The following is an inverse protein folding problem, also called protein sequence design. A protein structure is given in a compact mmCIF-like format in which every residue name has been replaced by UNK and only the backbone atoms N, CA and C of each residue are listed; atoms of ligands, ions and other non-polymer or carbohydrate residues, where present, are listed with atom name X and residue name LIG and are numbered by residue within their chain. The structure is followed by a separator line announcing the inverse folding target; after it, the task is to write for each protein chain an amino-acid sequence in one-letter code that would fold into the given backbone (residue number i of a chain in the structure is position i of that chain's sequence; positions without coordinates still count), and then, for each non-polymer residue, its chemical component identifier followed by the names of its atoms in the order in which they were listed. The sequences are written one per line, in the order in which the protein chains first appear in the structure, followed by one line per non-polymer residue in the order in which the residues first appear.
data_IF_662649037959
#
_entry.id   IF_662649037959
#
_cell.length_a   1.000
_cell.length_b   1.000
_cell.length_c   1.000
_cell.angle_alpha   90.00
_cell.angle_beta   90.00
_cell.angle_gamma   90.00
#
_symmetry.space_group_name_H-M   'P 1'
#
loop_
_entity.id
_entity.type
_entity.pdbx_description
1 polymer ?
#
# COMPACT_ATOMS: atom_id res chain seq x y z
N UNK A 1 13.50 10.98 30.44
CA UNK A 1 12.36 10.13 29.31
C UNK A 1 12.91 8.93 29.42
N UNK A 2 11.99 7.87 29.61
CA UNK A 2 11.81 6.59 29.64
C UNK A 2 11.90 6.52 28.08
N UNK A 3 12.91 6.10 27.29
CA UNK A 3 13.01 5.28 25.73
C UNK A 3 11.91 4.59 25.24
N UNK A 4 11.05 5.17 24.27
CA UNK A 4 9.89 4.25 23.89
C UNK A 4 10.52 3.45 23.50
N UNK A 5 10.19 1.83 23.29
CA UNK A 5 10.77 0.86 22.26
C UNK A 5 10.57 1.14 20.78
N UNK A 6 11.26 0.47 19.67
CA UNK A 6 10.67 0.98 18.53
C UNK A 6 9.72 0.44 17.81
N UNK A 7 9.05 0.93 16.99
CA UNK A 7 7.84 0.19 16.61
C UNK A 7 9.02 -0.92 15.79
N UNK A 8 7.94 -1.88 15.30
CA UNK A 8 8.39 -2.90 14.20
C UNK A 8 9.18 -2.60 12.87
N UNK A 9 8.74 -1.38 12.38
CA UNK A 9 8.88 -0.76 10.89
C UNK A 9 10.38 -0.31 11.60
N UNK A 10 10.35 0.60 12.40
CA UNK A 10 11.61 1.12 12.44
C UNK A 10 13.07 -0.18 13.18
N UNK A 11 12.66 -0.29 13.63
CA UNK A 11 13.62 -1.82 14.04
C UNK A 11 13.99 -2.68 12.77
N UNK A 12 12.54 -3.13 11.65
CA UNK A 12 13.25 -3.44 9.87
C UNK A 12 13.87 -2.72 9.32
N UNK A 13 13.88 -1.49 9.70
CA UNK A 13 14.72 -0.06 8.52
C UNK A 13 16.01 -0.26 9.34
N UNK A 14 16.29 -0.30 10.66
CA UNK A 14 17.33 -0.31 10.97
C UNK A 14 18.13 -1.54 10.82
N UNK A 15 18.03 -2.84 10.49
CA UNK A 15 18.32 -4.02 9.99
C UNK A 15 18.34 -3.43 7.98
N UNK A 16 17.65 -3.16 7.59
CA UNK A 16 18.18 -2.75 6.21
C UNK A 16 19.29 -1.48 6.31
N UNK A 17 19.16 -0.52 6.83
CA UNK A 17 20.43 -0.10 6.77
C UNK A 17 21.66 -0.83 6.89
N UNK A 18 22.04 -1.87 7.73
CA UNK A 18 23.00 -2.18 7.70
C UNK A 18 23.53 -3.13 6.69
N UNK A 19 22.40 -3.42 6.11
CA UNK A 19 23.03 -4.17 4.37
C UNK A 19 23.73 -3.38 3.51
N UNK A 20 23.64 -1.80 3.36
CA UNK A 20 24.05 -1.56 2.32
C UNK A 20 23.72 -1.18 0.90
N UNK A 21 22.37 -1.47 0.71
CA UNK A 21 21.81 -1.90 -0.26
C UNK A 21 22.26 -0.81 -1.66
N UNK A 22 22.70 -1.37 -2.73
CA UNK A 22 22.76 -0.97 -4.14
C UNK A 22 21.85 0.57 -4.04
N UNK A 23 21.94 1.74 -4.90
CA UNK A 23 20.42 2.05 -5.34
C UNK A 23 19.50 1.08 -6.30
N UNK A 24 19.80 0.18 -7.14
CA UNK A 24 19.11 -0.76 -7.67
C UNK A 24 18.59 -1.26 -6.96
N UNK A 25 18.96 -2.21 -5.72
CA UNK A 25 18.12 -2.88 -4.71
C UNK A 25 17.11 -2.06 -4.23
N UNK A 26 17.62 -0.84 -3.90
CA UNK A 26 16.30 -0.07 -2.93
C UNK A 26 15.84 0.26 -3.79
N UNK A 27 15.70 0.26 -5.24
CA UNK A 27 14.63 0.35 -6.16
C UNK A 27 13.63 0.03 -6.34
N UNK A 28 14.07 -1.58 -5.99
CA UNK A 28 12.78 -2.91 -6.50
C UNK A 28 12.77 -3.11 -4.92
N UNK A 29 13.10 -2.76 -3.61
CA UNK A 29 12.79 -2.67 -2.54
C UNK A 29 11.48 -1.59 -2.72
N UNK A 30 11.31 -0.73 -2.99
CA UNK A 30 10.35 0.41 -3.38
C UNK A 30 9.40 0.00 -3.96
N UNK A 31 9.93 -0.97 -5.11
CA UNK A 31 8.66 -1.20 -6.05
C UNK A 31 7.84 -2.38 -5.53
N UNK A 32 8.49 -3.08 -4.27
CA UNK A 32 8.04 -4.32 -4.02
C UNK A 32 7.08 -3.72 -2.80
N UNK A 33 7.10 -2.70 -1.88
CA UNK A 33 6.20 -1.81 -0.79
C UNK A 33 5.11 -1.30 -2.14
N UNK A 34 5.75 -0.60 -2.87
CA UNK A 34 4.40 0.08 -3.56
C UNK A 34 3.49 -0.76 -4.37
N UNK A 35 4.01 -2.15 -4.81
CA UNK A 35 3.09 -3.39 -5.21
C UNK A 35 2.37 -3.35 -3.96
N UNK A 36 2.80 -3.85 -3.05
CA UNK A 36 1.98 -4.48 -1.46
C UNK A 36 1.30 -3.06 -1.15
N UNK A 37 1.02 -2.06 -1.27
CA UNK A 37 -0.11 -0.81 -0.69
C UNK A 37 -1.24 -1.11 -1.86
N UNK A 38 -0.35 -0.87 -2.98
CA UNK A 38 -1.77 -0.90 -4.26
C UNK A 38 -2.57 -2.11 -4.23
N UNK A 39 -1.95 -3.26 -3.98
CA UNK A 39 -2.33 -4.53 -3.90
C UNK A 39 -3.70 -4.21 -2.78
N UNK A 40 -3.53 -3.84 -1.40
CA UNK A 40 -4.37 -3.48 -0.39
C UNK A 40 -5.28 -2.89 -0.69
N UNK A 41 -4.87 -1.58 -1.37
CA UNK A 41 -5.73 -0.43 -1.87
C UNK A 41 -6.95 -0.98 -2.67
N UNK A 42 -6.79 -1.71 -3.45
CA UNK A 42 -7.15 -2.16 -4.54
C UNK A 42 -8.20 -3.38 -3.72
N UNK A 43 -7.91 -4.17 -2.62
CA UNK A 43 -8.33 -5.04 -2.47
C UNK A 43 -10.07 -4.26 -1.42
N UNK A 44 -9.71 -3.25 -0.85
CA UNK A 44 -10.50 -2.24 0.23
C UNK A 44 -11.30 -1.72 -1.19
N UNK A 45 -11.14 -1.25 -1.93
CA UNK A 45 -12.03 -0.86 -3.20
C UNK A 45 -12.80 -2.06 -3.74
N UNK A 46 -12.87 -3.11 -3.85
CA UNK A 46 -13.42 -4.17 -4.55
C UNK A 46 -14.53 -4.51 -3.56
N UNK A 47 -14.31 -4.62 -2.03
CA UNK A 47 -15.16 -5.00 -0.84
C UNK A 47 -15.69 -4.01 -0.40
N UNK A 48 -15.16 -2.84 -1.33
CA UNK A 48 -16.61 -1.06 -1.15
C UNK A 48 -17.03 -1.72 -2.35
N UNK A 49 -17.20 -1.74 -3.47
CA UNK A 49 -17.88 -2.29 -4.67
C UNK A 49 -18.75 -3.16 -4.13
N UNK A 50 -18.12 -3.89 -3.86
CA UNK A 50 -19.65 -5.38 -3.80
C UNK A 50 -20.46 -4.76 -2.12
N UNK A 51 -19.86 -4.30 -1.16
CA UNK A 51 -21.04 -3.27 0.11
C UNK A 51 -21.58 -2.89 -0.68
N UNK A 52 -21.41 -2.08 -1.16
CA UNK A 52 -22.28 -1.36 -1.81
C UNK A 52 -23.29 -1.79 -2.89
N UNK A 53 -23.12 -2.90 -3.39
CA UNK A 53 -23.55 -3.67 -4.66
C UNK A 53 -23.78 -2.67 -6.29
N UNK A 54 -22.55 -2.36 -6.21
CA UNK A 54 -22.27 -1.18 -7.19
C UNK A 54 -21.86 -2.18 -8.77
N UNK A 55 -22.78 -1.94 -9.42
CA UNK A 55 -22.85 -2.52 -10.31
C UNK A 55 -22.23 -1.60 -11.98
N UNK A 56 -22.06 -2.37 -12.82
CA UNK A 56 -21.72 -1.44 -14.30
C UNK A 56 -22.96 -0.47 -14.44
N UNK A 57 -24.12 -0.77 -14.51
CA UNK A 57 -25.12 0.52 -14.32
C UNK A 57 -25.01 1.74 -13.06
N UNK A 58 -24.46 1.26 -12.24
CA UNK A 58 -23.97 2.58 -10.88
C UNK A 58 -22.85 3.31 -11.74
N UNK A 59 -21.66 2.53 -12.75
CA UNK A 59 -20.52 3.15 -13.35
C UNK A 59 -21.18 4.05 -14.68
N UNK A 60 -22.21 3.39 -15.05
CA UNK A 60 -22.75 4.08 -16.43
C UNK A 60 -23.65 5.58 -15.67
N UNK A 61 -24.21 5.34 -14.66
CA UNK A 61 -24.51 6.90 -14.04
C UNK A 61 -23.41 7.77 -13.74
N UNK A 62 -22.77 7.58 -13.06
CA UNK A 62 -21.51 8.27 -13.27
C UNK A 62 -20.80 8.57 -14.01
N UNK A 63 -20.67 8.07 -15.03
CA UNK A 63 -20.29 8.95 -16.23
C UNK A 63 -21.22 9.44 -17.36
N UNK A 64 -22.62 9.68 -17.04
CA UNK A 64 -23.47 10.60 -17.95
C UNK A 64 -24.24 11.77 -16.61
N UNK A 65 -23.46 11.34 -15.82
CA UNK A 65 -23.56 12.64 -14.53
C UNK A 65 -22.38 13.54 -14.49
N UNK A 66 -21.47 13.49 -15.34
CA UNK A 66 -20.05 14.41 -15.96
C UNK A 66 -20.21 15.27 -16.70
#
# INVERSE_FOLDING_TARGET
MLAQPLSNVQEELLKLYSQNLSPEDLDELKKVLGKHFAEKATKEADKIWDEKKFSNETTDAWLNEG
#
